data_IF_690394627323
#
_entry.id   IF_690394627323
#
_cell.length_a   1.000
_cell.length_b   1.000
_cell.length_c   1.000
_cell.angle_alpha   90.00
_cell.angle_beta   90.00
_cell.angle_gamma   90.00
#
_symmetry.space_group_name_H-M   'P 1'
#
loop_
_entity.id
_entity.type
_entity.pdbx_description
1 polymer ?
#
# COMPACT_ATOMS: atom_id res chain seq x y z
N UNK A 1 23.51 -1.23 0.52
CA UNK A 1 23.49 -0.45 0.22
C UNK A 1 23.19 -0.96 1.64
N UNK A 2 22.42 -0.87 1.68
CA UNK A 2 21.72 -0.77 2.19
C UNK A 2 20.41 -0.05 3.05
N UNK A 3 21.33 -0.27 2.71
CA UNK A 3 20.20 0.31 3.24
C UNK A 3 18.78 0.20 3.18
N UNK A 4 18.50 -0.28 3.22
CA UNK A 4 17.35 -0.40 2.75
C UNK A 4 16.61 -0.19 3.90
N UNK A 5 15.92 0.27 4.33
CA UNK A 5 15.26 0.97 5.73
C UNK A 5 13.88 1.36 5.67
N UNK A 6 12.88 1.08 6.54
CA UNK A 6 11.82 1.84 6.32
C UNK A 6 11.75 3.18 5.83
N UNK A 7 12.87 3.90 6.54
CA UNK A 7 13.19 5.01 6.32
C UNK A 7 13.25 5.44 4.50
N UNK A 8 13.61 4.48 3.87
CA UNK A 8 14.19 4.50 2.34
C UNK A 8 12.75 4.25 1.96
N UNK A 9 11.66 3.59 2.77
CA UNK A 9 10.43 3.59 1.95
C UNK A 9 10.14 4.78 1.31
N UNK A 10 10.05 5.51 2.31
CA UNK A 10 9.21 6.56 2.60
C UNK A 10 10.17 7.61 2.02
N UNK A 11 11.31 7.51 1.33
CA UNK A 11 12.05 8.64 0.95
C UNK A 11 11.88 8.04 -0.39
N UNK A 12 12.09 7.14 -0.99
CA UNK A 12 11.84 6.92 -2.39
C UNK A 12 10.37 7.56 -2.69
N UNK A 13 8.93 6.94 -1.89
CA UNK A 13 8.01 8.42 -2.21
C UNK A 13 7.59 9.36 -1.61
N UNK A 14 8.92 10.00 -1.18
CA UNK A 14 8.77 11.58 -1.12
C UNK A 14 10.09 12.52 -1.98
N UNK A 15 10.95 11.70 -1.75
CA UNK A 15 12.38 12.68 -2.09
C UNK A 15 12.67 12.17 -3.73
N UNK A 16 12.46 10.48 -3.94
CA UNK A 16 12.68 10.74 -5.72
C UNK A 16 11.24 11.17 -6.18
N UNK A 17 10.29 10.62 -5.62
CA UNK A 17 8.98 10.58 -6.30
C UNK A 17 7.79 11.27 -5.67
N UNK A 18 8.19 12.63 -5.85
CA UNK A 18 7.41 13.93 -5.18
C UNK A 18 6.13 13.52 -6.60
N UNK A 19 6.49 13.28 -7.73
CA UNK A 19 5.49 12.86 -8.58
C UNK A 19 4.61 11.95 -8.81
N UNK A 20 5.15 10.71 -7.93
CA UNK A 20 4.98 9.49 -7.85
C UNK A 20 3.44 9.52 -7.17
N UNK A 21 2.66 8.08 -7.75
CA UNK A 21 2.10 7.53 -7.68
C UNK A 21 1.78 6.03 -7.30
N UNK A 22 1.20 6.36 -6.05
CA UNK A 22 1.37 4.58 -5.15
C UNK A 22 0.34 4.18 -4.87
N UNK A 23 0.30 2.99 -5.57
CA UNK A 23 -0.85 1.73 -5.14
C UNK A 23 -0.29 0.73 -4.12
N UNK A 24 -1.12 0.73 -3.06
CA UNK A 24 -0.26 0.43 -1.95
C UNK A 24 -1.28 -0.96 -1.05
N UNK A 25 -1.06 -1.73 -0.68
CA UNK A 25 -1.96 -2.98 -0.09
C UNK A 25 -1.40 -2.61 1.81
N UNK A 26 -2.23 -2.63 2.36
CA UNK A 26 -2.35 -2.70 3.69
C UNK A 26 -3.27 -3.71 4.52
N UNK A 27 -2.17 -4.78 5.22
CA UNK A 27 -3.09 -5.93 6.26
C UNK A 27 -3.34 -5.68 7.50
N UNK A 28 -4.74 -5.50 7.69
CA UNK A 28 -5.04 -5.66 9.31
C UNK A 28 -4.67 -6.66 9.83
N UNK A 29 -3.74 -6.13 11.10
CA UNK A 29 -3.56 -7.54 12.33
C UNK A 29 -4.17 -7.91 13.12
N UNK A 30 -5.89 -7.65 13.10
CA UNK A 30 -6.30 -7.96 13.96
C UNK A 30 -7.27 -9.41 13.32
N UNK A 31 -7.80 -8.74 12.09
CA UNK A 31 -8.88 -9.03 11.23
C UNK A 31 -8.24 -10.19 10.06
N UNK A 32 -7.38 -9.43 9.90
CA UNK A 32 -6.29 -10.02 8.58
C UNK A 32 -6.48 -9.70 7.28
N UNK A 33 -8.11 -8.53 7.17
CA UNK A 33 -8.54 -8.26 6.23
C UNK A 33 -7.30 -6.94 5.51
N UNK A 34 -7.65 -7.13 4.11
CA UNK A 34 -6.48 -6.02 3.39
C UNK A 34 -7.29 -5.41 2.63
N UNK A 35 -6.47 -4.28 2.65
CA UNK A 35 -6.94 -2.49 1.61
C UNK A 35 -6.25 -2.31 0.77
N UNK A 36 -6.97 -1.90 -0.31
CA UNK A 36 -5.65 -1.67 -1.49
C UNK A 36 -6.48 -0.40 -1.85
N UNK A 37 -5.35 0.62 -1.55
CA UNK A 37 -5.32 2.27 -1.85
C UNK A 37 -4.61 2.65 -2.80
N UNK A 38 -4.66 3.89 -3.18
CA UNK A 38 -3.69 4.69 -4.71
C UNK A 38 -3.89 6.09 -3.48
N UNK A 39 -2.53 6.70 -3.27
CA UNK A 39 -2.40 7.94 -2.72
C UNK A 39 -0.59 8.38 -3.66
N UNK A 40 -0.53 10.03 -3.05
CA UNK A 40 0.50 10.42 -3.55
C UNK A 40 1.47 10.72 -2.42
N UNK A 41 1.08 10.15 -1.16
CA UNK A 41 1.69 10.37 -0.19
C UNK A 41 1.53 9.09 0.67
N UNK A 42 2.42 8.51 0.16
CA UNK A 42 2.08 7.20 1.41
C UNK A 42 2.36 6.94 2.84
N UNK A 43 3.29 7.86 3.40
CA UNK A 43 3.42 7.81 4.53
C UNK A 43 2.37 8.20 5.22
N UNK A 44 1.71 9.67 5.05
CA UNK A 44 0.62 10.35 5.41
C UNK A 44 -0.63 9.38 5.41
N UNK A 45 -0.74 8.77 3.97
CA UNK A 45 -1.18 7.97 4.39
C UNK A 45 -1.64 7.11 5.31
N UNK A 46 -0.53 5.91 5.01
CA UNK A 46 -0.80 5.26 6.53
C UNK A 46 -0.78 5.71 8.04
N UNK A 47 -0.22 6.78 7.77
CA UNK A 47 -1.03 7.67 9.32
C UNK A 47 -2.37 7.71 9.39
N UNK A 48 -2.94 8.12 8.51
CA UNK A 48 -4.48 8.45 8.22
C UNK A 48 -5.41 7.31 8.71
N UNK A 49 -4.65 5.85 8.21
CA UNK A 49 -5.66 4.66 8.17
C UNK A 49 -5.13 4.58 9.86
N UNK A 50 -4.38 4.33 10.12
CA UNK A 50 -3.98 4.04 11.49
C UNK A 50 -4.28 5.45 12.50
N UNK A 51 -5.18 5.94 12.08
CA UNK A 51 -5.47 7.34 12.80
C UNK A 51 -6.75 7.23 13.07
N UNK A 52 -7.73 6.63 12.56
CA UNK A 52 -9.17 6.67 12.06
C UNK A 52 -9.39 7.73 11.21
N UNK A 53 -8.31 8.07 10.11
CA UNK A 53 -8.52 8.78 9.28
C UNK A 53 -9.52 8.39 7.99
N UNK A 54 -9.72 7.51 7.91
CA UNK A 54 -10.08 6.38 6.58
C UNK A 54 -11.00 5.85 7.20
N UNK A 55 -12.39 6.02 6.37
CA UNK A 55 -13.43 5.26 6.50
C UNK A 55 -13.96 4.36 6.46
N UNK A 56 -13.31 3.56 5.84
CA UNK A 56 -12.96 2.02 5.75
C UNK A 56 -12.28 1.09 6.65
N UNK A 57 -10.96 2.33 7.35
CA UNK A 57 -10.15 1.17 8.14
C UNK A 57 -10.35 1.66 9.28
N UNK A 58 -11.21 2.75 9.79
CA UNK A 58 -11.02 3.05 11.21
C UNK A 58 -12.15 2.31 12.14
N UNK A 59 -11.50 2.37 13.42
CA UNK A 59 -12.08 1.08 13.87
C UNK A 59 -12.12 -0.37 14.16
N UNK A 60 -10.86 -0.72 13.51
CA UNK A 60 -10.50 -1.94 12.72
C UNK A 60 -9.18 -2.52 13.44
N UNK A 61 -8.60 -1.42 14.57
CA UNK A 61 -7.14 -1.89 14.89
C UNK A 61 -5.71 -1.44 13.99
N UNK A 62 -5.04 -2.07 14.16
CA UNK A 62 -3.77 -1.74 13.22
C UNK A 62 -4.09 -2.05 11.71
N UNK A 63 -3.30 -1.04 10.92
CA UNK A 63 -3.07 -1.60 9.63
C UNK A 63 -1.68 -1.34 9.15
N UNK A 64 -1.06 -2.49 8.60
CA UNK A 64 0.59 -2.51 8.52
C UNK A 64 0.76 -2.42 6.90
N UNK A 65 1.68 -1.94 6.42
CA UNK A 65 1.96 -1.70 4.61
C UNK A 65 2.06 -3.70 4.74
N UNK A 66 1.94 -3.92 3.74
CA UNK A 66 2.86 -5.62 3.16
C UNK A 66 3.62 -4.80 1.71
N UNK A 67 2.89 -4.41 0.71
CA UNK A 67 3.36 -3.44 -0.37
C UNK A 67 3.46 -2.50 -1.19
N UNK A 68 3.83 -2.01 -1.66
CA UNK A 68 3.43 -0.48 -2.60
C UNK A 68 4.24 -0.91 -3.81
N UNK A 69 3.27 0.17 -5.01
CA UNK A 69 4.13 0.10 -6.18
C UNK A 69 3.74 1.78 -6.42
N UNK A 70 4.98 2.19 -7.44
CA UNK A 70 4.84 3.44 -7.59
C UNK A 70 5.05 3.84 -9.40
N UNK A 71 4.34 4.76 -9.32
CA UNK A 71 3.81 4.76 -10.72
C UNK A 71 4.53 6.31 -11.29
N UNK A 72 4.68 6.67 -12.13
CA UNK A 72 4.93 8.08 -12.53
C UNK A 72 3.93 8.66 -13.27
N UNK A 73 2.98 7.89 -13.75
CA UNK A 73 1.87 8.27 -14.92
C UNK A 73 0.56 8.23 -13.53
N UNK A 74 0.01 8.74 -13.39
CA UNK A 74 -1.55 9.10 -12.06
C UNK A 74 -2.42 8.02 -12.81
N UNK A 75 -2.60 8.31 -14.42
CA UNK A 75 -3.37 7.50 -14.76
C UNK A 75 -3.32 5.86 -14.37
N UNK A 76 -1.50 5.11 -14.65
CA UNK A 76 -1.23 3.96 -14.74
C UNK A 76 -1.37 3.51 -13.43
N UNK A 77 -1.43 4.46 -12.20
CA UNK A 77 -1.68 4.09 -10.43
C UNK A 77 -3.08 3.72 -10.57
N UNK A 78 -4.23 4.45 -11.30
CA UNK A 78 -5.48 4.54 -11.00
C UNK A 78 -5.32 3.26 -11.73
N UNK A 79 -5.48 2.37 -12.86
CA UNK A 79 -5.70 1.46 -13.23
C UNK A 79 -5.35 0.45 -12.47
N UNK A 80 -4.09 0.53 -12.76
CA UNK A 80 -3.40 -0.79 -11.30
C UNK A 80 -4.43 -0.42 -10.10
N UNK A 81 -4.35 -0.01 -9.69
CA UNK A 81 -5.57 -0.18 -8.20
C UNK A 81 -7.05 -0.61 -8.86
N UNK A 82 -7.60 -0.08 -9.64
CA UNK A 82 -8.52 -0.34 -9.99
C UNK A 82 -8.59 -2.13 -10.90
N UNK A 83 -7.53 -2.56 -11.08
CA UNK A 83 -7.15 -3.96 -11.39
C UNK A 83 -7.35 -4.79 -10.30
N UNK A 84 -6.70 -4.10 -9.54
CA UNK A 84 -6.40 -5.06 -7.80
C UNK A 84 -7.66 -5.43 -7.39
N UNK A 85 -8.37 -4.07 -7.32
CA UNK A 85 -9.78 -4.11 -6.15
C UNK A 85 -10.69 -5.37 -6.98
N UNK A 86 -10.48 -5.64 -7.93
CA UNK A 86 -11.44 -6.10 -8.60
C UNK A 86 -11.26 -7.81 -7.95
N UNK A 87 -10.44 -7.92 -7.15
CA UNK A 87 -10.22 -9.16 -6.86
C UNK A 87 -9.84 -10.22 -8.04
N UNK A 88 -9.63 -10.38 -9.13
CA UNK A 88 -9.68 -11.21 -9.91
C UNK A 88 -8.25 -11.62 -10.34
N UNK A 89 -7.64 -12.01 -11.71
CA UNK A 89 -6.28 -12.69 -11.62
C UNK A 89 -5.25 -11.72 -11.19
N UNK A 90 -5.56 -10.63 -11.53
CA UNK A 90 -4.68 -9.43 -11.40
C UNK A 90 -4.04 -9.52 -9.32
N UNK A 91 -5.13 -9.67 -8.77
CA UNK A 91 -4.68 -10.04 -7.75
C UNK A 91 -4.20 -10.95 -7.04
N UNK A 92 -4.85 -12.05 -7.69
CA UNK A 92 -4.67 -13.28 -7.40
C UNK A 92 -2.90 -13.62 -7.70
N UNK A 93 -2.64 -13.05 -8.98
CA UNK A 93 -0.85 -12.79 -9.21
C UNK A 93 -0.78 -11.86 -8.19
N UNK A 94 -0.84 -11.01 -7.48
CA UNK A 94 0.09 -10.34 -6.90
C UNK A 94 -0.05 -10.91 -5.60
N UNK A 95 -0.77 -11.49 -4.84
CA UNK A 95 -0.97 -12.58 -3.36
C UNK A 95 0.18 -13.45 -3.85
N UNK A 96 0.54 -14.58 -4.63
CA UNK A 96 1.15 -15.21 -5.27
C UNK A 96 2.97 -14.93 -4.46
N UNK A 97 2.57 -13.21 -5.53
CA UNK A 97 4.23 -12.60 -5.26
C UNK A 97 4.85 -12.41 -4.52
N UNK A 98 3.36 -11.77 -3.39
CA UNK A 98 3.82 -10.98 -1.82
C UNK A 98 3.16 -11.78 -0.92
N UNK A 99 3.29 -13.27 -0.94
CA UNK A 99 2.79 -14.56 0.11
C UNK A 99 3.31 -14.21 1.67
N UNK A 100 4.76 -14.25 1.25
CA UNK A 100 5.22 -14.10 2.88
C UNK A 100 5.08 -12.51 3.08
N UNK A 101 5.08 -11.62 2.49
CA UNK A 101 4.82 -10.22 2.94
C UNK A 101 3.34 -10.24 3.50
N UNK A 102 2.48 -11.05 2.95
CA UNK A 102 0.87 -11.52 3.75
C UNK A 102 0.93 -11.95 4.93
N UNK A 103 1.58 -12.95 5.20
CA UNK A 103 2.06 -13.91 6.14
C UNK A 103 2.80 -13.12 7.23
N UNK A 104 3.83 -12.69 6.94
CA UNK A 104 5.04 -12.02 7.99
C UNK A 104 4.15 -11.31 9.35
N UNK A 105 4.57 -11.69 10.43
CA UNK A 105 4.08 -10.68 11.68
C UNK A 105 4.63 -9.35 12.03
#
# INVERSE_FOLDING_TARGET
MQVARPSLLGFVCRAYTTYMYCVYVIKNLKFFSIYIGYTTDLKRRLVEHNSNGSPYTRNKGKWELVYCEAFKSRKDAQNREKMLKQHGSSFGHLKKRILNSLNED
#
